data_IF_532719605632
#
_entry.id   IF_532719605632
#
_cell.length_a   1.000
_cell.length_b   1.000
_cell.length_c   1.000
_cell.angle_alpha   90.00
_cell.angle_beta   90.00
_cell.angle_gamma   90.00
#
_symmetry.space_group_name_H-M   'P 1'
#
loop_
_entity.id
_entity.type
_entity.pdbx_description
1 polymer ?
#
# COMPACT_ATOMS: atom_id res chain seq x y z
N UNK A 1 -26.31 8.43 5.74
CA UNK A 1 -25.10 9.01 5.21
C UNK A 1 -24.13 10.59 5.51
N UNK A 2 -25.39 11.22 4.92
CA UNK A 2 -24.68 12.59 4.48
C UNK A 2 -24.59 13.36 6.20
N UNK A 3 -25.48 12.61 7.41
CA UNK A 3 -25.39 13.54 8.88
C UNK A 3 -23.81 12.72 9.62
N UNK A 4 -24.40 11.59 9.10
CA UNK A 4 -23.15 10.58 9.65
C UNK A 4 -21.79 11.24 9.20
N UNK A 5 -21.46 11.58 7.70
CA UNK A 5 -20.13 11.91 7.38
C UNK A 5 -20.11 13.47 7.86
N UNK A 6 -20.69 14.12 7.97
CA UNK A 6 -20.67 15.23 9.00
C UNK A 6 -19.86 15.67 10.25
N UNK A 7 -20.77 14.71 10.88
CA UNK A 7 -20.20 14.35 12.55
C UNK A 7 -18.85 13.52 12.36
N UNK A 8 -18.80 12.69 11.70
CA UNK A 8 -17.99 11.94 12.03
C UNK A 8 -16.47 12.75 11.90
N UNK A 9 -16.69 13.50 10.14
CA UNK A 9 -15.05 14.86 9.77
C UNK A 9 -15.20 15.68 10.85
N UNK A 10 -16.31 16.14 11.49
CA UNK A 10 -16.27 16.96 12.74
C UNK A 10 -15.22 16.33 14.09
N UNK A 11 -15.79 15.02 14.61
CA UNK A 11 -15.50 14.61 15.39
C UNK A 11 -13.94 14.12 15.07
N UNK A 12 -13.15 14.03 13.79
CA UNK A 12 -11.95 14.10 13.78
C UNK A 12 -10.81 15.58 13.02
N UNK A 13 -12.04 16.83 13.33
CA UNK A 13 -11.15 17.90 13.14
C UNK A 13 -10.66 18.32 11.81
N UNK A 14 -11.76 17.44 10.66
CA UNK A 14 -11.41 17.31 9.45
C UNK A 14 -12.20 18.86 8.86
N UNK A 15 -11.83 18.92 7.59
CA UNK A 15 -13.34 19.80 6.53
C UNK A 15 -13.76 18.93 6.19
N UNK A 16 -15.47 19.47 6.54
CA UNK A 16 -16.81 19.32 5.48
C UNK A 16 -16.69 19.24 4.79
N UNK A 17 -16.30 20.27 4.09
CA UNK A 17 -16.89 21.12 2.66
C UNK A 17 -16.69 20.02 1.40
N UNK A 18 -16.14 18.76 1.69
CA UNK A 18 -15.70 17.58 0.13
C UNK A 18 -16.81 16.46 1.05
N UNK A 19 -17.76 16.33 1.94
CA UNK A 19 -18.73 15.89 2.16
C UNK A 19 -20.00 15.08 0.50
N UNK A 20 -20.47 15.88 0.02
CA UNK A 20 -20.35 15.45 -1.80
C UNK A 20 -19.89 14.89 -1.99
N UNK A 21 -18.52 14.89 -2.34
CA UNK A 21 -18.01 14.00 -3.23
C UNK A 21 -17.64 12.67 -2.67
N UNK A 22 -17.40 12.72 -1.07
CA UNK A 22 -17.51 11.30 -0.72
C UNK A 22 -18.86 10.85 -0.92
N UNK A 23 -20.06 11.77 -0.69
CA UNK A 23 -21.21 10.64 -1.04
C UNK A 23 -21.25 10.60 -2.51
N UNK A 24 -20.79 11.04 -3.81
CA UNK A 24 -20.69 11.07 -4.73
C UNK A 24 -19.65 9.52 -4.95
N UNK A 25 -18.49 9.84 -4.42
CA UNK A 25 -17.78 8.00 -4.62
C UNK A 25 -18.75 7.24 -3.85
N UNK A 26 -19.19 7.04 -2.92
CA UNK A 26 -19.77 6.13 -2.47
C UNK A 26 -21.23 5.45 -3.30
N UNK A 27 -22.09 6.51 -3.81
CA UNK A 27 -22.61 6.39 -5.19
C UNK A 27 -22.33 5.36 -5.78
N UNK A 28 -21.23 5.88 -6.44
CA UNK A 28 -20.51 5.54 -7.64
C UNK A 28 -19.74 4.24 -7.08
N UNK A 29 -19.28 3.80 -6.24
CA UNK A 29 -18.94 2.18 -5.77
C UNK A 29 -20.32 1.77 -5.50
N UNK A 30 -21.36 1.80 -4.85
CA UNK A 30 -22.17 0.72 -4.83
C UNK A 30 -23.42 0.15 -6.19
N UNK A 31 -22.87 1.58 -6.95
CA UNK A 31 -23.50 0.95 -8.26
C UNK A 31 -22.63 0.01 -9.06
N UNK A 32 -21.67 0.26 -8.85
CA UNK A 32 -20.12 -0.78 -9.43
C UNK A 32 -20.06 -1.81 -8.50
N UNK A 33 -20.54 -1.89 -7.24
CA UNK A 33 -20.28 -3.18 -6.51
C UNK A 33 -21.67 -3.95 -7.31
N UNK A 34 -22.72 -3.79 -7.59
CA UNK A 34 -23.97 -4.88 -8.18
C UNK A 34 -22.81 -6.09 -9.25
N UNK A 35 -22.29 -5.39 -10.06
CA UNK A 35 -21.81 -6.07 -11.44
C UNK A 35 -20.06 -6.39 -10.96
N UNK A 36 -19.16 -5.94 -9.80
CA UNK A 36 -18.36 -6.32 -9.75
C UNK A 36 -17.76 -6.58 -8.11
N UNK A 37 -18.54 -6.87 -7.37
CA UNK A 37 -18.21 -7.29 -6.18
C UNK A 37 -16.99 -6.70 -5.35
N UNK A 38 -17.12 -5.21 -5.36
CA UNK A 38 -15.72 -4.22 -4.88
C UNK A 38 -15.35 -4.85 -3.00
N UNK A 39 -17.08 -4.55 -2.20
CA UNK A 39 -16.95 -4.91 -0.79
C UNK A 39 -18.29 -5.35 -0.91
N UNK A 40 -18.36 -6.25 0.45
CA UNK A 40 -19.59 -6.64 1.20
C UNK A 40 -20.17 -5.81 1.82
N UNK A 41 -19.41 -4.85 2.02
CA UNK A 41 -20.36 -3.78 2.66
C UNK A 41 -21.07 -2.66 1.73
N UNK A 42 -22.58 -2.98 1.64
CA UNK A 42 -23.26 -2.33 1.07
C UNK A 42 -24.49 -1.18 1.71
N UNK A 43 -24.49 -1.24 2.75
CA UNK A 43 -25.87 -0.51 3.52
C UNK A 43 -24.66 1.09 3.88
N UNK A 44 -25.57 2.21 2.87
CA UNK A 44 -24.92 3.69 3.02
C UNK A 44 -24.37 3.80 4.24
N UNK A 45 -24.66 3.59 5.36
CA UNK A 45 -24.05 4.39 6.34
C UNK A 45 -22.98 2.94 7.01
N UNK A 46 -23.15 2.09 6.67
CA UNK A 46 -22.19 1.31 6.96
C UNK A 46 -20.49 1.75 6.01
N UNK A 47 -20.95 2.10 5.01
CA UNK A 47 -19.60 2.43 3.93
C UNK A 47 -19.57 3.38 4.40
N UNK A 48 -20.15 4.40 4.41
CA UNK A 48 -19.70 5.79 5.45
C UNK A 48 -18.95 5.92 6.67
N UNK A 49 -19.17 4.76 7.81
CA UNK A 49 -18.42 4.57 8.94
C UNK A 49 -17.36 3.77 8.70
N UNK A 50 -17.50 2.22 8.25
CA UNK A 50 -16.44 1.24 8.19
C UNK A 50 -15.68 1.49 6.59
N UNK A 51 -15.96 2.61 5.78
CA UNK A 51 -15.19 2.72 4.83
C UNK A 51 -14.30 4.05 4.76
N UNK A 52 -14.99 5.43 4.42
CA UNK A 52 -14.71 6.47 4.38
C UNK A 52 -14.65 7.00 5.47
N UNK A 53 -15.24 6.95 6.72
CA UNK A 53 -14.60 7.71 8.02
C UNK A 53 -13.27 6.88 8.66
N UNK A 54 -13.40 5.66 8.81
CA UNK A 54 -12.11 4.66 8.71
C UNK A 54 -11.46 5.48 8.21
N UNK A 55 -11.01 5.15 7.26
CA UNK A 55 -10.02 5.98 5.77
C UNK A 55 -9.55 7.33 6.19
N UNK A 56 -10.61 8.10 6.60
CA UNK A 56 -10.21 9.81 6.78
C UNK A 56 -9.30 9.67 8.67
N UNK A 57 -9.87 8.99 9.18
CA UNK A 57 -9.18 9.02 10.89
C UNK A 57 -7.41 8.73 10.48
N UNK A 58 -7.22 8.45 9.22
CA UNK A 58 -5.58 8.65 9.05
C UNK A 58 -5.11 9.73 8.88
N UNK A 59 -5.68 10.80 8.76
CA UNK A 59 -4.90 11.97 8.48
C UNK A 59 -5.19 12.63 9.86
N UNK A 60 -5.08 12.11 11.32
CA UNK A 60 -4.96 12.68 12.23
C UNK A 60 -3.60 11.98 12.46
N UNK A 61 -3.11 11.13 11.70
CA UNK A 61 -1.68 10.39 11.94
C UNK A 61 -0.87 10.36 11.26
N UNK A 62 -1.16 11.36 10.27
CA UNK A 62 -0.25 11.19 8.55
C UNK A 62 -0.67 12.95 8.35
N UNK A 63 0.18 13.79 8.24
CA UNK A 63 0.34 14.85 7.17
C UNK A 63 0.92 13.95 5.55
N UNK A 64 0.18 13.89 4.76
CA UNK A 64 0.31 13.80 3.74
C UNK A 64 0.23 15.10 2.76
N UNK A 65 0.57 16.47 3.04
CA UNK A 65 0.56 17.34 2.22
C UNK A 65 1.75 17.18 1.39
N UNK A 66 2.36 17.67 0.40
CA UNK A 66 2.75 17.63 -0.76
C UNK A 66 4.02 16.31 -0.74
N UNK A 67 3.42 15.27 -0.63
CA UNK A 67 3.77 14.02 -0.33
C UNK A 67 3.60 13.36 -1.52
N UNK A 68 3.99 12.22 -2.01
CA UNK A 68 3.86 10.85 -2.53
C UNK A 68 3.62 9.86 -1.91
N UNK A 69 2.61 9.06 -2.45
CA UNK A 69 1.61 8.11 -1.76
C UNK A 69 0.98 7.17 -2.53
N UNK A 70 1.61 5.84 -1.88
CA UNK A 70 0.95 4.49 -2.64
C UNK A 70 0.02 3.69 -1.92
N UNK A 71 -1.19 3.38 -2.61
CA UNK A 71 -2.20 2.71 -1.60
C UNK A 71 -1.79 1.53 -2.56
N UNK A 72 -1.23 0.30 -1.60
CA UNK A 72 -1.28 -1.04 -2.05
C UNK A 72 -2.23 -1.85 -1.96
N UNK A 73 -2.52 -2.55 -2.86
CA UNK A 73 -3.92 -3.35 -3.05
C UNK A 73 -4.84 -2.96 -2.96
N UNK A 74 -5.45 -1.51 -3.60
CA UNK A 74 -6.21 -0.16 -3.09
C UNK A 74 -7.93 -0.90 -3.34
N UNK A 75 -8.14 -2.50 -3.64
CA UNK A 75 -9.34 -2.70 -4.03
C UNK A 75 -10.48 -1.84 -4.88
N UNK A 76 -11.00 -1.65 -3.47
CA UNK A 76 -12.14 -0.33 -3.64
C UNK A 76 -12.15 1.03 -3.79
N UNK A 77 -10.60 0.95 -3.88
CA UNK A 77 -10.36 2.79 -3.38
C UNK A 77 -9.91 2.87 -1.97
N UNK A 78 -9.25 1.84 -1.26
CA UNK A 78 -9.59 2.32 0.07
C UNK A 78 -8.33 2.07 0.57
N UNK A 79 -7.63 2.94 1.72
CA UNK A 79 -8.31 4.34 2.01
C UNK A 79 -7.43 5.38 1.30
N UNK A 80 -6.96 5.26 -0.10
CA UNK A 80 -6.30 6.02 -0.77
C UNK A 80 -7.62 6.88 -1.50
N UNK A 81 -8.94 6.80 -1.85
CA UNK A 81 -9.48 7.63 -2.69
C UNK A 81 -10.04 8.41 -1.78
N UNK A 82 -11.09 8.00 -0.15
CA UNK A 82 -11.36 9.25 0.62
C UNK A 82 -10.03 10.22 1.05
N UNK A 83 -8.70 9.66 1.11
CA UNK A 83 -7.80 10.48 1.48
C UNK A 83 -7.53 11.59 0.60
N UNK A 84 -7.97 11.34 -0.77
CA UNK A 84 -7.40 12.65 -1.79
C UNK A 84 -8.00 12.67 -2.00
N UNK A 85 -9.94 12.48 -1.58
CA UNK A 85 -11.27 13.55 -1.76
C UNK A 85 -10.82 14.27 -0.41
N UNK A 86 -10.00 14.52 0.62
CA UNK A 86 -10.27 15.29 1.70
C UNK A 86 -8.79 15.76 1.66
N UNK A 87 -7.92 15.50 1.09
CA UNK A 87 -6.89 16.14 0.93
C UNK A 87 -6.66 16.26 0.03
N UNK A 88 -6.03 17.63 -0.72
CA UNK A 88 -5.89 17.64 -2.37
C UNK A 88 -4.55 17.95 -2.65
N UNK A 89 -3.36 18.27 -1.43
CA UNK A 89 -2.37 18.37 -2.16
C UNK A 89 -1.14 17.29 -1.56
N UNK A 90 -1.32 16.32 -2.52
CA UNK A 90 -0.56 14.80 -2.10
C UNK A 90 -0.27 14.56 -3.70
N UNK A 91 0.44 13.69 -4.36
CA UNK A 91 0.22 12.72 -5.26
C UNK A 91 -0.07 11.44 -4.94
N UNK A 92 -1.18 10.65 -5.64
CA UNK A 92 -1.52 9.64 -5.16
C UNK A 92 -1.28 8.46 -6.06
N UNK A 93 -0.75 7.13 -6.00
CA UNK A 93 -0.97 6.07 -6.75
C UNK A 93 -1.68 5.05 -6.19
N UNK A 94 -2.54 4.43 -6.66
CA UNK A 94 -3.73 3.69 -6.54
C UNK A 94 -3.27 2.30 -7.03
N UNK A 95 -2.44 1.02 -6.40
CA UNK A 95 -2.06 0.05 -6.71
C UNK A 95 -2.60 -1.45 -6.56
N UNK A 96 -3.27 -2.09 -7.62
CA UNK A 96 -4.07 -3.12 -7.54
C UNK A 96 -3.85 -3.74 -8.68
N UNK A 97 -3.55 -5.21 -8.51
CA UNK A 97 -3.48 -6.30 -9.61
C UNK A 97 -4.54 -7.10 -10.30
N UNK A 98 -5.41 -6.50 -10.04
CA UNK A 98 -6.63 -6.27 -11.03
C UNK A 98 -7.34 -5.38 -11.73
N UNK A 99 -7.18 -5.56 -13.00
CA UNK A 99 -6.74 -4.70 -13.85
C UNK A 99 -8.20 -3.78 -14.44
N UNK A 100 -9.46 -4.53 -14.08
CA UNK A 100 -10.29 -3.94 -13.96
C UNK A 100 -11.14 -2.87 -12.82
N UNK A 101 -10.42 -3.42 -11.66
CA UNK A 101 -10.99 -2.24 -10.53
C UNK A 101 -9.49 -0.94 -10.71
N UNK A 102 -8.46 -1.15 -11.34
CA UNK A 102 -7.85 -0.05 -11.79
C UNK A 102 -8.71 0.82 -12.49
N UNK A 103 -8.99 0.26 -13.95
CA UNK A 103 -9.71 0.97 -14.98
C UNK A 103 -10.91 1.41 -14.16
N UNK A 104 -11.66 1.15 -13.16
CA UNK A 104 -13.17 1.59 -12.44
C UNK A 104 -12.56 2.51 -12.06
N UNK A 105 -11.58 2.20 -11.13
CA UNK A 105 -11.07 3.89 -10.26
C UNK A 105 -10.46 4.88 -10.86
N UNK A 106 -9.98 4.53 -12.57
CA UNK A 106 -9.73 5.57 -13.51
C UNK A 106 -10.70 6.35 -13.65
N UNK A 107 -11.83 5.68 -14.11
CA UNK A 107 -12.75 6.24 -14.45
C UNK A 107 -13.44 7.24 -13.17
N UNK A 108 -14.11 6.63 -11.99
CA UNK A 108 -14.25 7.57 -10.52
C UNK A 108 -13.43 8.55 -10.28
N UNK A 109 -11.77 8.49 -10.88
CA UNK A 109 -11.26 10.21 -10.50
C UNK A 109 -11.46 10.88 -11.63
N UNK A 110 -11.90 10.84 -12.74
CA UNK A 110 -12.08 11.15 -13.47
C UNK A 110 -13.98 11.83 -13.67
N UNK A 111 -14.96 11.03 -13.22
CA UNK A 111 -15.84 11.58 -13.16
C UNK A 111 -15.65 12.51 -11.69
N UNK A 112 -14.88 12.36 -10.75
CA UNK A 112 -14.68 13.34 -9.48
C UNK A 112 -14.36 14.26 -9.71
N UNK A 113 -12.99 14.30 -11.02
CA UNK A 113 -12.20 15.47 -11.43
C UNK A 113 -10.94 15.59 -10.33
N UNK A 114 -10.78 14.49 -9.99
CA UNK A 114 -9.55 14.15 -8.88
C UNK A 114 -8.21 14.33 -9.36
N UNK A 115 -7.74 15.58 -9.46
CA UNK A 115 -5.85 15.27 -10.40
C UNK A 115 -5.22 14.69 -9.43
N UNK A 116 -3.71 14.72 -9.96
CA UNK A 116 -2.29 14.32 -9.13
C UNK A 116 -2.59 12.82 -8.47
N UNK A 117 -3.50 11.81 -9.79
CA UNK A 117 -3.79 10.76 -9.04
C UNK A 117 -3.55 9.41 -10.34
N UNK A 118 -3.05 8.54 -10.01
CA UNK A 118 -2.03 7.30 -11.05
C UNK A 118 -2.76 5.96 -10.82
N UNK A 119 -3.39 5.69 -11.14
CA UNK A 119 -4.53 4.44 -11.23
C UNK A 119 -3.67 3.01 -11.89
N UNK A 120 -2.65 2.37 -11.17
CA UNK A 120 -1.68 1.50 -11.66
C UNK A 120 -1.91 -0.41 -11.60
N UNK A 121 -1.98 -1.00 -12.59
CA UNK A 121 -2.22 -2.75 -12.40
C UNK A 121 -1.02 -3.09 -12.93
N UNK A 122 -0.59 -3.31 -11.43
CA UNK A 122 0.50 -4.04 -11.28
C UNK A 122 0.50 -5.31 -10.28
N UNK A 123 1.56 -5.73 -10.35
CA UNK A 123 1.55 -6.67 -8.98
C UNK A 123 2.42 -5.49 -7.70
N UNK A 124 2.11 -6.00 -6.44
CA UNK A 124 2.90 -5.02 -5.86
C UNK A 124 4.91 -5.44 -5.62
N UNK A 125 5.22 -6.70 -6.05
CA UNK A 125 6.52 -6.85 -6.42
C UNK A 125 7.11 -6.66 -7.39
N UNK A 126 6.09 -6.89 -8.72
CA UNK A 126 6.72 -6.41 -9.98
C UNK A 126 7.10 -4.25 -9.70
N UNK A 127 6.05 -4.16 -8.83
CA UNK A 127 5.99 -2.15 -8.89
C UNK A 127 6.96 -2.26 -8.03
N UNK A 128 7.18 -2.59 -7.00
CA UNK A 128 8.28 -2.65 -6.38
C UNK A 128 9.57 -2.60 -6.55
N UNK A 129 9.75 -3.61 -7.81
CA UNK A 129 11.27 -3.26 -8.37
C UNK A 129 11.43 -2.47 -9.27
N UNK A 130 10.46 -1.48 -10.07
CA UNK A 130 10.47 -0.43 -10.80
C UNK A 130 10.61 0.58 -9.69
N UNK A 131 10.18 0.72 -8.65
CA UNK A 131 9.72 2.01 -7.68
C UNK A 131 9.97 1.78 -6.28
N UNK A 132 11.24 1.21 -6.06
CA UNK A 132 11.76 1.53 -5.20
C UNK A 132 12.32 2.64 -4.45
N UNK A 133 11.92 2.93 -3.01
CA UNK A 133 12.02 3.97 -2.70
C UNK A 133 11.69 5.17 -2.97
N UNK A 134 10.69 5.12 -3.70
CA UNK A 134 9.92 6.34 -4.55
C UNK A 134 8.74 7.23 -3.38
N UNK A 135 8.08 6.70 -2.61
CA UNK A 135 7.03 7.01 -2.14
C UNK A 135 7.26 7.62 -0.28
N UNK A 136 7.15 8.25 0.07
CA UNK A 136 7.51 9.17 1.68
C UNK A 136 6.20 8.07 2.18
N UNK A 137 4.76 7.91 1.90
CA UNK A 137 4.01 7.21 2.74
C UNK A 137 3.47 5.66 1.53
N UNK A 138 3.50 4.46 1.91
CA UNK A 138 2.35 3.62 1.41
C UNK A 138 1.58 2.82 2.25
N UNK A 139 0.46 3.23 2.10
CA UNK A 139 -0.78 2.38 2.83
C UNK A 139 -1.36 1.14 2.38
N UNK A 140 -2.01 0.44 3.41
CA UNK A 140 -2.67 -1.04 2.75
C UNK A 140 -3.75 -1.00 3.89
N UNK A 141 -5.02 -1.91 3.41
CA UNK A 141 -5.91 -2.09 4.23
C UNK A 141 -6.44 -3.61 3.61
N UNK A 142 -6.29 -4.30 4.96
CA UNK A 142 -7.13 -5.57 4.70
C UNK A 142 -6.71 -7.02 3.92
N UNK A 143 -5.67 -6.85 3.50
CA UNK A 143 -4.71 -7.19 1.94
C UNK A 143 -4.27 -8.85 2.57
N UNK A 144 -3.56 -8.59 3.77
CA UNK A 144 -2.63 -9.86 3.73
C UNK A 144 -2.10 -9.85 5.35
N UNK A 145 -1.56 -10.49 6.16
CA UNK A 145 -0.56 -10.68 6.85
C UNK A 145 -0.09 -9.30 7.04
N UNK A 146 0.57 -9.10 8.23
CA UNK A 146 1.07 -7.72 8.18
C UNK A 146 2.84 -8.08 7.82
N UNK A 147 3.34 -9.17 8.46
CA UNK A 147 4.26 -9.60 7.58
C UNK A 147 4.66 -9.81 5.98
N UNK A 148 3.57 -10.05 5.38
CA UNK A 148 3.54 -10.49 3.35
C UNK A 148 3.49 -8.44 3.52
N UNK A 149 2.55 -8.19 4.14
CA UNK A 149 2.51 -6.41 3.81
C UNK A 149 3.45 -5.62 3.75
N UNK A 150 4.12 -5.52 4.99
CA UNK A 150 5.40 -5.27 5.24
C UNK A 150 6.47 -5.57 3.78
N UNK A 151 7.04 -7.07 3.61
CA UNK A 151 7.54 -7.63 2.33
C UNK A 151 6.87 -6.45 1.53
N UNK A 152 5.54 -6.01 0.96
CA UNK A 152 4.83 -6.01 -0.12
C UNK A 152 5.07 -4.16 0.00
N UNK A 153 5.19 -3.80 0.79
CA UNK A 153 5.14 -1.90 1.20
C UNK A 153 6.38 -1.46 1.31
N UNK A 154 7.26 -1.79 2.15
CA UNK A 154 8.26 -1.18 2.75
C UNK A 154 9.36 -0.65 1.67
N UNK A 155 9.77 -1.71 0.54
CA UNK A 155 10.71 -1.74 -0.69
C UNK A 155 10.04 -0.55 -0.98
N UNK A 156 8.62 -0.29 -1.40
CA UNK A 156 8.47 1.23 -2.33
C UNK A 156 8.95 2.62 -1.50
N UNK A 157 8.57 2.71 -0.30
CA UNK A 157 8.88 3.51 0.75
C UNK A 157 10.37 4.01 1.34
N UNK A 158 10.51 5.42 0.63
CA UNK A 158 11.73 6.41 0.88
C UNK A 158 12.35 5.80 2.31
N UNK A 159 13.70 5.63 2.93
CA UNK A 159 14.44 5.84 3.76
C UNK A 159 13.37 7.29 4.80
N UNK A 160 12.92 6.83 5.81
CA UNK A 160 12.35 7.76 7.10
C UNK A 160 11.16 7.98 6.15
N UNK A 161 10.54 7.40 5.33
CA UNK A 161 9.23 7.08 5.45
C UNK A 161 8.31 6.29 5.73
N UNK A 162 7.18 6.33 6.05
CA UNK A 162 6.35 5.54 6.47
C UNK A 162 5.14 4.57 5.97
N UNK A 163 5.50 3.23 6.81
CA UNK A 163 4.50 2.32 5.67
C UNK A 163 3.01 2.55 7.07
N UNK A 164 2.01 2.38 6.36
CA UNK A 164 0.44 2.53 7.16
C UNK A 164 -0.14 1.02 6.98
N UNK A 165 -0.42 0.53 7.69
CA UNK A 165 -1.25 -1.02 7.39
C UNK A 165 -1.98 -0.49 8.47
N UNK A 166 -3.63 -0.37 7.55
CA UNK A 166 -5.07 -0.93 8.12
C UNK A 166 -5.55 -2.33 8.23
N UNK A 167 -5.63 -2.43 9.60
CA UNK A 167 -6.30 -3.74 9.97
C UNK A 167 -7.24 -3.69 10.74
N UNK A 168 -7.80 -4.53 11.22
CA UNK A 168 -9.28 -5.05 12.03
C UNK A 168 -8.10 -5.07 13.61
N UNK A 169 -9.38 -4.88 14.45
CA UNK A 169 -9.03 -4.98 15.87
C UNK A 169 -8.53 -6.30 16.70
N UNK A 170 -8.64 -7.14 15.97
CA UNK A 170 -7.89 -9.41 16.46
C UNK A 170 -6.27 -8.95 15.80
N UNK A 171 -5.52 -7.80 15.84
CA UNK A 171 -4.32 -7.63 15.27
C UNK A 171 -2.99 -7.99 16.13
N UNK A 172 -3.35 -8.45 17.66
CA UNK A 172 -2.02 -8.27 18.74
C UNK A 172 -1.23 -9.44 18.27
N UNK A 173 -1.67 -9.94 17.54
CA UNK A 173 -0.76 -12.05 17.67
C UNK A 173 -0.10 -11.73 16.21
N UNK A 174 -0.42 -10.74 15.27
CA UNK A 174 0.14 -10.15 13.78
C UNK A 174 1.13 -9.53 14.32
N UNK A 175 1.13 -8.26 14.83
CA UNK A 175 1.87 -7.62 15.30
C UNK A 175 3.11 -7.99 16.19
N UNK A 176 2.74 -8.98 17.27
CA UNK A 176 3.94 -9.86 17.74
C UNK A 176 4.86 -10.70 16.78
N UNK A 177 3.70 -11.51 15.76
CA UNK A 177 4.39 -12.70 14.89
C UNK A 177 5.27 -11.14 13.70
N UNK A 178 4.93 -10.10 13.44
CA UNK A 178 6.41 -9.29 12.78
C UNK A 178 7.48 -8.91 13.25
N UNK A 179 7.16 -8.43 14.79
CA UNK A 179 8.11 -7.62 15.56
C UNK A 179 9.56 -8.92 15.67
N UNK A 180 8.95 -10.25 16.08
CA UNK A 180 9.99 -11.56 16.04
C UNK A 180 10.44 -11.81 14.62
N UNK A 181 10.06 -11.84 13.79
CA UNK A 181 10.48 -11.88 12.25
C UNK A 181 11.61 -10.80 11.68
N UNK A 182 11.54 -9.47 12.47
CA UNK A 182 11.99 -8.64 12.46
C UNK A 182 13.40 -8.79 13.13
N UNK A 183 13.59 -9.34 14.02
CA UNK A 183 14.62 -9.67 15.30
C UNK A 183 15.43 -11.08 14.73
N UNK A 184 14.81 -11.33 14.15
CA UNK A 184 15.95 -12.43 13.25
C UNK A 184 16.60 -12.49 12.54
N UNK A 185 16.13 -11.77 11.68
CA UNK A 185 17.02 -11.08 10.30
C UNK A 185 18.28 -10.18 10.71
N UNK A 186 17.99 -9.54 11.91
CA UNK A 186 19.03 -8.64 12.34
C UNK A 186 20.47 -9.69 13.06
N UNK A 187 19.50 -10.76 13.58
CA UNK A 187 20.72 -12.15 14.75
C UNK A 187 21.27 -12.46 13.47
N UNK A 188 21.67 -12.36 12.24
CA UNK A 188 21.90 -13.46 11.60
C UNK A 188 23.62 -13.14 11.73
N UNK A 189 24.39 -12.92 12.02
CA UNK A 189 25.41 -12.39 11.91
C UNK A 189 26.31 -13.40 10.65
N UNK A 190 27.16 -12.35 9.72
CA UNK A 190 27.78 -12.75 8.49
C UNK A 190 28.38 -14.33 8.74
N UNK A 191 28.37 -15.01 8.09
CA UNK A 191 28.91 -16.30 8.22
C UNK A 191 30.97 -15.61 8.34
N UNK A 192 31.13 -16.24 9.13
CA UNK A 192 32.83 -16.07 8.74
C UNK A 192 33.61 -16.33 7.96
N UNK A 193 34.20 -15.41 7.30
CA UNK A 193 35.09 -16.10 5.78
C UNK A 193 36.17 -16.90 6.52
N UNK A 194 35.34 -18.36 5.80
CA UNK A 194 36.03 -19.44 6.34
C UNK A 194 37.70 -18.94 5.36
N UNK A 195 39.07 -19.13 6.32
CA UNK A 195 40.16 -18.61 5.83
C UNK A 195 40.47 -20.06 5.13
N UNK A 196 40.93 -19.67 4.03
CA UNK A 196 41.64 -21.43 3.19
C UNK A 196 42.57 -21.59 4.26
N UNK A 197 42.67 -23.06 4.90
CA UNK A 197 43.39 -23.78 4.56
C UNK A 197 43.88 -24.46 3.84
N UNK A 198 45.07 -23.92 2.84
CA UNK A 198 45.77 -25.02 1.61
C UNK A 198 45.58 -26.36 2.06
N UNK A 199 45.21 -27.35 1.42
CA UNK A 199 44.93 -28.44 0.90
C UNK A 199 45.76 -28.86 0.11
N UNK A 200 46.74 -29.07 -0.57
CA UNK A 200 47.50 -29.39 -1.29
C UNK A 200 46.83 -30.84 -1.76
N UNK A 201 46.56 -30.22 -3.14
CA UNK A 201 45.64 -31.65 -3.96
C UNK A 201 47.25 -32.27 -5.27
N UNK A 202 47.92 -33.55 -4.84
CA UNK A 202 49.07 -33.42 -5.81
C UNK A 202 48.37 -33.98 -7.01
N UNK A 203 47.54 -33.81 -7.84
CA UNK A 203 47.39 -34.54 -9.17
C UNK A 203 46.18 -33.92 -9.90
N UNK A 204 46.82 -32.58 -10.29
CA UNK A 204 46.75 -31.94 -11.55
C UNK A 204 47.94 -31.64 -12.74
N UNK A 205 47.95 -32.23 -13.56
CA UNK A 205 48.78 -32.51 -14.69
C UNK A 205 48.32 -31.18 -15.55
N UNK A 206 49.22 -30.48 -15.24
CA UNK A 206 49.60 -29.21 -16.23
C UNK A 206 49.25 -29.71 -17.79
N UNK A 207 48.37 -28.72 -19.03
CA UNK A 207 48.53 -28.99 -20.11
C UNK A 207 49.37 -27.66 -20.41
N UNK A 208 50.06 -28.34 -21.85
CA UNK A 208 50.78 -27.06 -22.45
C UNK A 208 49.94 -26.01 -23.00
N UNK A 209 50.43 -24.72 -23.70
CA UNK A 209 49.77 -23.95 -24.12
C UNK A 209 49.80 -24.26 -25.75
N UNK A 210 48.94 -23.93 -26.59
CA UNK A 210 48.46 -24.26 -28.12
C UNK A 210 49.72 -23.49 -28.79
N UNK A 211 50.22 -24.05 -29.62
CA UNK A 211 51.05 -23.19 -30.61
C UNK A 211 50.35 -21.99 -31.42
N UNK A 212 51.22 -21.02 -31.76
CA UNK A 212 50.75 -19.98 -32.66
C UNK A 212 50.78 -21.06 -34.11
N UNK A 213 49.74 -20.75 -35.42
CA UNK A 213 50.03 -20.43 -36.42
C UNK A 213 48.92 -19.49 -37.10
#
# INVERSE_FOLDING_TARGET
MRELLLQGLNELGLDTSRVETLERFSSLLLEKNEVMNLTAITEPDAVAQLHLLDSAALLQFVDLKGKTVVDVGTGAGFPGMPLRILEDDFDLTLLDSLGKRVHWLSEVCDTLHLTRVSCVHARAEEFAAQQREKFDVATSRAVAQLSVLSELCLPLVKVGGQFIAMKSVDTEDEITAANHGGEERHQNPRRPHRQGRGLQDPHVRSRPPPCAH
#
